data_IF_022126220120
#
_entry.id   IF_022126220120
#
_cell.length_a   1.000
_cell.length_b   1.000
_cell.length_c   1.000
_cell.angle_alpha   90.00
_cell.angle_beta   90.00
_cell.angle_gamma   90.00
#
_symmetry.space_group_name_H-M   'P 1'
#
loop_
_entity.id
_entity.type
_entity.pdbx_description
1 polymer ?
#
# COMPACT_ATOMS: atom_id res chain seq x y z
N UNK A 1 21.65 9.66 -5.00
CA UNK A 1 21.19 10.55 -4.33
C UNK A 1 20.72 10.68 -3.19
N UNK A 2 20.63 11.45 -2.23
CA UNK A 2 20.25 11.28 -0.85
C UNK A 2 18.69 11.07 -0.57
N UNK A 3 18.34 10.38 0.36
CA UNK A 3 16.69 9.69 0.45
C UNK A 3 16.27 11.07 1.08
N UNK A 4 16.59 11.81 1.79
CA UNK A 4 16.27 12.75 2.54
C UNK A 4 15.74 14.45 1.27
N UNK A 5 17.07 14.26 0.19
CA UNK A 5 17.08 15.37 -0.43
C UNK A 5 15.34 14.60 -0.94
N UNK A 6 15.27 13.67 -1.33
CA UNK A 6 14.38 12.88 -2.64
C UNK A 6 12.93 13.53 -1.51
N UNK A 7 12.33 13.11 -0.43
CA UNK A 7 11.81 13.45 0.52
C UNK A 7 11.06 14.78 0.38
N UNK A 8 12.08 15.49 0.62
CA UNK A 8 11.90 17.12 0.55
C UNK A 8 11.41 17.96 -1.07
N UNK A 9 12.06 16.78 -1.84
CA UNK A 9 11.39 17.81 -3.63
C UNK A 9 10.23 17.17 -3.61
N UNK A 10 9.92 15.98 -3.89
CA UNK A 10 8.84 15.19 -3.53
C UNK A 10 7.94 16.11 -2.64
N UNK A 11 7.64 15.94 -1.09
CA UNK A 11 6.62 16.75 -0.89
C UNK A 11 7.08 18.15 -1.66
N UNK A 12 7.50 18.75 -2.07
CA UNK A 12 7.77 20.40 -2.78
C UNK A 12 6.66 20.30 -3.66
N UNK A 13 7.06 19.32 -4.84
CA UNK A 13 6.30 18.96 -5.94
C UNK A 13 4.87 18.61 -5.85
N UNK A 14 4.56 17.99 -4.50
CA UNK A 14 2.94 17.43 -3.92
C UNK A 14 2.56 19.15 -3.81
N UNK A 15 3.36 20.12 -3.05
CA UNK A 15 2.48 20.99 -2.87
C UNK A 15 2.57 22.17 -4.38
N UNK A 16 3.20 22.37 -5.11
CA UNK A 16 3.25 23.00 -6.43
C UNK A 16 2.11 22.47 -7.40
N UNK A 17 2.58 21.06 -7.32
CA UNK A 17 1.71 20.89 -8.65
C UNK A 17 0.54 20.47 -8.54
N UNK A 18 -0.60 21.12 -9.50
CA UNK A 18 -1.69 20.57 -9.88
C UNK A 18 -2.29 19.58 -9.65
N UNK A 19 -3.19 19.07 -9.15
CA UNK A 19 -4.13 17.43 -8.77
C UNK A 19 -3.69 16.81 -10.18
N UNK A 20 -3.96 16.96 -11.22
CA UNK A 20 -4.26 16.59 -12.46
C UNK A 20 -2.68 15.74 -12.72
N UNK A 21 -1.77 16.55 -12.59
CA UNK A 21 -0.09 15.90 -12.78
C UNK A 21 -0.08 15.00 -11.67
N UNK A 22 0.04 15.60 -10.63
CA UNK A 22 0.02 14.44 -9.26
C UNK A 22 -0.55 13.14 -9.40
N UNK A 23 -2.09 13.29 -10.34
CA UNK A 23 -2.88 11.83 -10.43
C UNK A 23 -1.97 10.64 -11.74
N UNK A 24 -1.35 11.65 -12.52
CA UNK A 24 -0.38 10.84 -13.35
C UNK A 24 0.98 10.39 -12.51
N UNK A 25 1.42 11.40 -11.48
CA UNK A 25 2.77 10.86 -11.63
C UNK A 25 2.84 9.76 -10.27
N UNK A 26 1.22 10.02 -9.30
CA UNK A 26 1.59 8.84 -8.21
C UNK A 26 2.03 7.62 -8.56
N UNK A 27 1.72 7.33 -9.40
CA UNK A 27 1.85 5.49 -9.71
C UNK A 27 3.52 5.57 -9.67
N UNK A 28 4.45 5.92 -10.46
CA UNK A 28 5.76 6.30 -10.40
C UNK A 28 6.23 6.86 -9.15
N UNK A 29 5.66 7.35 -8.70
CA UNK A 29 6.39 8.01 -7.43
C UNK A 29 6.43 6.42 -6.29
N UNK A 30 5.05 5.32 -6.37
CA UNK A 30 4.96 4.18 -5.58
C UNK A 30 6.23 3.46 -6.00
N UNK A 31 5.96 3.03 -7.19
CA UNK A 31 7.33 2.43 -8.12
C UNK A 31 8.29 3.00 -7.41
N UNK A 32 8.99 3.67 -7.31
CA UNK A 32 10.46 4.08 -6.93
C UNK A 32 10.37 3.79 -5.40
N UNK A 33 9.82 4.64 -4.53
CA UNK A 33 9.33 4.01 -3.00
C UNK A 33 9.94 2.96 -2.69
N UNK A 34 8.58 2.03 -3.18
CA UNK A 34 8.51 0.65 -2.98
C UNK A 34 9.43 -0.08 -3.74
N UNK A 35 9.48 0.02 -4.91
CA UNK A 35 10.59 -1.27 -5.93
C UNK A 35 9.56 -2.38 -6.53
N UNK A 36 8.70 -1.40 -7.63
CA UNK A 36 7.89 -2.33 -8.38
C UNK A 36 8.30 -2.60 -9.89
N UNK A 37 8.03 -3.75 -10.86
CA UNK A 37 8.56 -3.88 -11.46
C UNK A 37 9.69 -4.28 -11.74
N UNK A 38 10.50 -2.93 -12.83
CA UNK A 38 11.94 -2.72 -12.64
C UNK A 38 12.44 -2.03 -12.10
N UNK A 39 11.80 -1.06 -10.91
CA UNK A 39 12.51 -0.52 -9.88
C UNK A 39 12.73 -1.43 -8.62
N UNK A 40 13.98 -0.64 -8.10
CA UNK A 40 14.61 -1.26 -7.45
C UNK A 40 14.24 -0.76 -5.99
N UNK A 41 13.39 0.14 -5.80
CA UNK A 41 12.36 0.90 -4.57
C UNK A 41 13.86 1.60 -4.04
N UNK A 42 13.63 2.43 -2.43
CA UNK A 42 14.16 2.94 -1.76
C UNK A 42 14.78 2.05 -0.47
N UNK A 43 14.50 0.39 -1.13
CA UNK A 43 15.00 -0.23 0.17
C UNK A 43 14.23 -0.28 1.24
N UNK A 44 13.14 -0.08 1.98
CA UNK A 44 12.88 0.10 3.41
C UNK A 44 13.25 -0.72 4.26
N UNK A 45 13.61 -2.26 3.78
CA UNK A 45 14.19 -3.31 4.43
C UNK A 45 15.34 -3.29 4.82
N UNK A 46 16.42 -2.43 4.27
CA UNK A 46 17.61 -1.91 4.47
C UNK A 46 17.93 -0.96 5.49
N UNK A 47 17.54 -0.24 5.47
CA UNK A 47 16.76 1.51 6.17
C UNK A 47 16.76 0.71 7.97
N UNK A 48 17.65 1.18 8.98
CA UNK A 48 17.65 0.81 10.23
C UNK A 48 17.55 1.79 11.12
N UNK A 49 17.01 1.51 12.44
CA UNK A 49 17.11 3.09 13.38
C UNK A 49 18.61 3.59 13.40
N UNK A 50 18.45 5.00 13.34
CA UNK A 50 19.71 5.68 13.79
C UNK A 50 20.39 5.93 12.75
N UNK A 51 20.01 4.85 11.43
CA UNK A 51 20.91 5.47 10.14
C UNK A 51 20.39 6.75 9.19
N UNK A 52 21.04 7.48 8.80
CA UNK A 52 20.96 8.97 8.49
C UNK A 52 19.89 8.55 7.72
N UNK A 53 18.90 9.33 7.51
CA UNK A 53 17.10 9.20 6.60
C UNK A 53 16.42 8.18 7.18
N UNK A 54 16.82 7.33 8.18
CA UNK A 54 16.08 6.99 8.55
C UNK A 54 14.32 7.45 9.13
N UNK A 55 14.49 8.43 10.13
CA UNK A 55 13.68 9.40 10.15
C UNK A 55 12.57 10.18 9.10
N UNK A 56 13.75 10.33 8.33
CA UNK A 56 13.02 11.44 7.46
C UNK A 56 12.07 10.61 6.47
N UNK A 57 12.09 9.75 6.05
CA UNK A 57 11.76 8.58 5.25
C UNK A 57 10.01 8.26 5.90
N UNK A 58 10.75 7.66 7.04
CA UNK A 58 9.56 7.54 7.85
C UNK A 58 8.51 8.62 8.25
N UNK A 59 9.12 9.83 8.32
CA UNK A 59 7.95 10.83 8.18
C UNK A 59 7.44 10.92 6.82
N UNK A 60 7.93 10.81 5.86
CA UNK A 60 7.52 10.84 4.28
C UNK A 60 6.37 9.77 4.04
N UNK A 61 6.74 8.88 4.40
CA UNK A 61 5.75 7.89 4.19
C UNK A 61 4.73 7.44 5.59
N UNK A 62 5.19 7.97 6.68
CA UNK A 62 3.99 7.80 7.88
C UNK A 62 2.54 7.99 7.16
N UNK A 63 1.89 7.76 8.64
CA UNK A 63 0.39 7.88 8.41
C UNK A 63 -0.14 9.44 8.13
N UNK A 64 0.85 10.16 8.72
CA UNK A 64 0.93 11.83 8.73
C UNK A 64 1.57 12.52 7.37
N UNK A 65 2.00 11.70 6.58
CA UNK A 65 3.14 12.09 5.64
C UNK A 65 2.82 12.67 4.62
N UNK A 66 3.65 13.15 4.14
CA UNK A 66 3.66 14.19 2.72
C UNK A 66 2.87 13.05 1.53
N UNK A 67 3.03 12.04 1.50
CA UNK A 67 2.67 11.05 0.69
C UNK A 67 1.30 10.39 0.48
N UNK A 68 0.79 10.33 2.45
CA UNK A 68 -0.25 9.17 2.05
C UNK A 68 -1.60 10.81 2.13
N UNK A 69 -0.68 11.84 2.71
CA UNK A 69 -1.63 13.24 1.85
C UNK A 69 -1.95 13.27 0.85
N UNK A 70 -1.04 13.46 -0.09
CA UNK A 70 -1.00 13.25 -1.12
C UNK A 70 -2.18 12.34 -2.05
N UNK A 71 -2.27 11.06 -1.58
CA UNK A 71 -2.88 9.83 -1.93
C UNK A 71 -4.76 10.58 -1.33
N UNK A 72 -4.23 10.95 -0.11
CA UNK A 72 -5.77 11.05 0.40
C UNK A 72 -6.58 12.75 -0.41
N UNK A 73 -5.44 13.34 -0.77
CA UNK A 73 -6.18 14.58 -1.84
C UNK A 73 -6.71 14.06 -3.13
N UNK A 74 -5.98 12.97 -3.89
CA UNK A 74 -6.15 11.82 -5.12
C UNK A 74 -7.33 11.59 -5.32
N UNK A 75 -7.82 11.09 -3.46
CA UNK A 75 -8.96 10.08 -3.30
C UNK A 75 -10.55 11.12 -3.25
N UNK A 76 -10.24 12.37 -2.87
CA UNK A 76 -11.58 13.17 -3.40
C UNK A 76 -12.05 12.73 -4.81
N UNK A 77 -11.17 12.56 -5.84
CA UNK A 77 -12.06 12.01 -7.15
C UNK A 77 -12.25 10.67 -7.73
N UNK A 78 -13.24 11.18 -7.86
CA UNK A 78 -14.41 9.39 -7.26
C UNK A 78 -14.11 8.71 -8.99
N UNK A 79 -13.59 9.15 -9.48
CA UNK A 79 -13.46 8.73 -10.73
C UNK A 79 -12.15 8.48 -11.55
N UNK A 80 -11.16 8.72 -10.84
CA UNK A 80 -9.84 8.45 -10.75
C UNK A 80 -9.85 7.15 -10.42
N UNK A 81 -9.12 6.29 -11.61
CA UNK A 81 -8.54 5.09 -11.52
C UNK A 81 -7.55 4.42 -11.58
N UNK A 82 -6.51 3.45 -11.02
CA UNK A 82 -5.59 3.31 -10.96
C UNK A 82 -5.06 1.29 -11.65
N UNK A 83 -4.93 1.16 -13.12
CA UNK A 83 -4.75 0.05 -13.19
C UNK A 83 -3.47 -0.71 -12.33
N UNK A 84 -3.74 -1.49 -11.38
CA UNK A 84 -2.80 -2.59 -10.59
C UNK A 84 -2.91 -3.73 -11.52
N UNK A 85 -1.80 -4.78 -11.59
CA UNK A 85 -1.74 -6.15 -12.23
C UNK A 85 -2.28 -7.59 -11.41
N UNK A 86 -3.04 -8.01 -11.68
CA UNK A 86 -3.62 -9.43 -11.41
C UNK A 86 -2.73 -9.87 -10.84
N UNK A 87 -1.39 -10.15 -11.49
CA UNK A 87 -0.11 -10.91 -11.44
C UNK A 87 0.50 -10.80 -10.18
N UNK A 88 0.36 -9.34 -9.69
CA UNK A 88 0.69 -8.85 -8.38
C UNK A 88 -0.05 -9.48 -6.75
N UNK A 89 -0.94 -9.96 -7.22
CA UNK A 89 -1.86 -10.11 -6.22
C UNK A 89 -1.79 -12.00 -5.51
N UNK A 90 -2.10 -11.71 -4.57
CA UNK A 90 -1.84 -13.39 -3.92
C UNK A 90 -2.15 -14.13 -4.56
N UNK A 91 -2.48 -15.64 -4.34
CA UNK A 91 -2.62 -16.30 -5.27
C UNK A 91 -4.29 -16.34 -5.22
N UNK A 92 -4.67 -17.52 -4.30
CA UNK A 92 -6.32 -16.88 -4.20
C UNK A 92 -7.04 -15.47 -4.62
N UNK A 93 -6.49 -14.68 -4.36
CA UNK A 93 -6.53 -13.18 -5.09
C UNK A 93 -7.13 -13.60 -6.57
N UNK A 94 -6.10 -14.18 -7.57
CA UNK A 94 -5.50 -14.00 -8.41
C UNK A 94 -6.94 -15.41 -9.12
N UNK A 95 -7.14 -16.42 -8.46
CA UNK A 95 -7.61 -17.94 -8.29
C UNK A 95 -9.29 -17.30 -8.18
N UNK A 96 -9.61 -16.68 -7.52
CA UNK A 96 -10.69 -16.11 -7.74
C UNK A 96 -11.28 -14.86 -8.53
N UNK A 97 -10.39 -14.46 -8.96
CA UNK A 97 -10.34 -13.24 -10.38
C UNK A 97 -10.85 -14.11 -11.59
N UNK A 98 -10.02 -15.39 -11.72
CA UNK A 98 -10.11 -16.54 -13.00
C UNK A 98 -10.58 -17.52 -12.86
N UNK A 99 -11.01 -17.97 -11.96
CA UNK A 99 -11.91 -18.86 -11.43
C UNK A 99 -12.98 -18.85 -10.42
N UNK A 100 -14.21 -19.62 -10.96
CA UNK A 100 -15.30 -18.87 -9.84
C UNK A 100 -16.11 -17.95 -9.88
N UNK A 101 -17.30 -17.67 -9.23
CA UNK A 101 -17.70 -16.32 -8.60
C UNK A 101 -16.86 -15.09 -8.23
N UNK A 102 -16.68 -14.27 -9.30
CA UNK A 102 -16.01 -13.01 -8.27
C UNK A 102 -16.20 -12.69 -7.09
N UNK A 103 -15.83 -12.31 -6.05
CA UNK A 103 -16.05 -11.95 -4.72
C UNK A 103 -16.83 -10.31 -5.09
N UNK A 104 -17.34 -9.88 -4.40
CA UNK A 104 -18.14 -8.48 -4.35
C UNK A 104 -17.49 -7.52 -4.54
N UNK A 105 -16.20 -7.47 -3.59
CA UNK A 105 -15.35 -6.50 -3.57
C UNK A 105 -14.16 -6.18 -4.59
N UNK A 106 -14.41 -7.57 -5.13
CA UNK A 106 -13.37 -7.56 -7.06
C UNK A 106 -14.24 -7.24 -8.13
N UNK A 107 -15.41 -7.42 -7.72
CA UNK A 107 -16.51 -7.19 -8.96
C UNK A 107 -15.94 -6.03 -9.20
N UNK A 108 -16.65 -4.69 -7.76
CA UNK A 108 -16.44 -3.19 -8.51
C UNK A 108 -14.99 -2.59 -8.69
N UNK A 109 -14.05 -3.51 -8.69
CA UNK A 109 -12.55 -3.69 -9.39
C UNK A 109 -12.35 -3.61 -10.87
N UNK A 110 -13.20 -4.62 -11.43
CA UNK A 110 -12.90 -5.08 -12.57
C UNK A 110 -13.12 -4.00 -13.66
N UNK A 111 -12.50 -3.71 -14.78
CA UNK A 111 -12.91 -2.83 -16.12
C UNK A 111 -14.37 -3.11 -16.27
N UNK A 112 -15.44 -2.71 -16.53
CA UNK A 112 -16.22 -3.13 -17.54
C UNK A 112 -16.06 -3.20 -18.58
N UNK A 113 -15.34 -4.30 -19.26
CA UNK A 113 -15.25 -4.70 -20.99
C UNK A 113 -16.65 -4.72 -21.86
N UNK A 114 -17.13 -4.18 -22.35
CA UNK A 114 -18.13 -3.45 -23.20
C UNK A 114 -17.35 -4.04 -24.79
N UNK A 115 -17.65 -5.10 -24.94
CA UNK A 115 -16.94 -6.15 -26.44
C UNK A 115 -16.19 -7.31 -26.08
N UNK A 116 -15.64 -7.55 -24.86
CA UNK A 116 -14.62 -8.95 -24.85
C UNK A 116 -15.84 -9.99 -24.94
N UNK A 117 -16.21 -10.55 -26.45
CA UNK A 117 -16.77 -12.08 -26.83
C UNK A 117 -15.58 -13.15 -25.87
N UNK A 118 -16.02 -13.85 -24.91
CA UNK A 118 -15.49 -15.05 -24.26
C UNK A 118 -13.67 -14.81 -24.19
N UNK A 119 -12.99 -13.71 -24.20
CA UNK A 119 -11.41 -14.32 -23.47
C UNK A 119 -11.56 -15.63 -22.52
N UNK A 120 -11.00 -16.20 -22.60
CA UNK A 120 -10.89 -17.45 -22.00
C UNK A 120 -10.21 -17.19 -20.58
N UNK A 121 -9.45 -15.67 -20.35
CA UNK A 121 -8.34 -16.02 -19.68
C UNK A 121 -9.05 -14.46 -18.91
N UNK A 122 -9.16 -14.82 -17.34
CA UNK A 122 -9.71 -13.76 -16.59
C UNK A 122 -9.10 -12.17 -16.41
N UNK A 123 -9.76 -11.27 -15.90
CA UNK A 123 -8.90 -9.99 -16.02
C UNK A 123 -7.53 -9.62 -16.20
N UNK A 124 -6.58 -9.12 -16.36
CA UNK A 124 -5.20 -8.64 -15.98
C UNK A 124 -4.68 -7.55 -15.62
N UNK A 125 -5.78 -6.68 -15.32
CA UNK A 125 -5.70 -5.63 -14.15
C UNK A 125 -6.82 -5.31 -13.46
N UNK A 126 -6.49 -4.98 -12.07
CA UNK A 126 -8.31 -3.96 -11.14
C UNK A 126 -7.52 -2.55 -11.46
N UNK A 127 -9.08 -2.20 -11.10
CA UNK A 127 -9.06 -0.78 -10.61
C UNK A 127 -8.86 -0.35 -9.24
N UNK A 128 -8.18 0.27 -9.05
CA UNK A 128 -7.57 0.70 -7.92
C UNK A 128 -8.05 2.42 -7.38
N UNK A 129 -8.60 2.96 -6.50
CA UNK A 129 -8.58 4.50 -5.96
C UNK A 129 -6.90 4.67 -5.59
N UNK A 130 -6.45 5.78 -5.77
CA UNK A 130 -5.49 6.34 -5.13
C UNK A 130 -5.05 5.38 -3.92
N UNK A 131 -5.57 5.46 -2.56
CA UNK A 131 -5.32 5.01 -1.45
C UNK A 131 -4.97 3.65 -1.57
N UNK A 132 -5.37 2.82 -2.18
CA UNK A 132 -6.39 1.03 -2.58
C UNK A 132 -4.60 0.68 -3.14
N UNK A 133 -4.41 2.09 -4.23
CA UNK A 133 -3.01 2.22 -5.12
C UNK A 133 -1.76 1.71 -3.84
N UNK A 134 -1.84 2.69 -3.07
CA UNK A 134 -0.90 2.68 -2.06
C UNK A 134 -0.34 1.80 -1.60
N UNK A 135 -1.58 0.95 -0.81
CA UNK A 135 -1.72 -0.02 0.03
C UNK A 135 -1.17 -1.41 -0.53
N UNK A 136 -2.08 -1.41 -1.56
CA UNK A 136 -1.34 -2.65 -2.43
C UNK A 136 0.09 -2.67 -2.84
N UNK A 137 0.49 -1.17 -3.11
CA UNK A 137 2.14 -1.24 -3.28
C UNK A 137 2.79 -1.44 -1.94
N UNK A 138 2.46 -1.27 -0.99
CA UNK A 138 2.73 -1.20 0.73
C UNK A 138 2.86 -2.52 1.07
N UNK A 139 1.60 -3.39 0.61
CA UNK A 139 1.58 -4.70 0.91
C UNK A 139 2.29 -5.74 -0.01
N UNK A 140 2.66 -5.18 -1.31
CA UNK A 140 3.40 -6.33 -2.14
C UNK A 140 4.66 -5.75 -1.79
N UNK A 141 5.12 -4.78 -1.56
CA UNK A 141 6.71 -4.94 -1.30
C UNK A 141 7.64 -6.28 -0.80
N UNK A 142 6.49 -6.46 0.38
CA UNK A 142 7.19 -7.72 1.01
C UNK A 142 7.17 -9.06 0.50
N UNK A 143 6.23 -9.06 -0.73
CA UNK A 143 6.12 -10.68 -1.04
C UNK A 143 6.90 -10.47 -2.53
N UNK A 144 7.54 -9.12 -2.89
CA UNK A 144 8.02 -8.85 -4.48
C UNK A 144 8.94 -10.14 -4.86
N UNK A 145 9.05 -10.88 -5.41
CA UNK A 145 10.48 -11.43 -5.64
C UNK A 145 11.95 -10.77 -5.89
N UNK A 146 11.72 -9.47 -6.25
CA UNK A 146 13.16 -8.82 -6.93
C UNK A 146 14.02 -8.57 -5.35
N UNK A 147 12.94 -8.69 -4.13
CA UNK A 147 13.65 -8.65 -2.53
C UNK A 147 14.01 -10.02 -2.16
N UNK A 148 13.74 -10.93 -2.81
CA UNK A 148 14.54 -12.35 -2.60
C UNK A 148 15.89 -12.65 -3.44
N UNK A 149 15.52 -11.98 -4.05
CA UNK A 149 17.09 -12.55 -5.25
C UNK A 149 18.10 -11.58 -4.85
N UNK A 150 18.36 -10.34 -4.08
CA UNK A 150 19.46 -9.93 -4.00
C UNK A 150 20.41 -10.60 -3.04
N UNK A 151 22.17 -10.86 -2.95
CA UNK A 151 22.62 -11.81 -2.25
C UNK A 151 23.02 -10.81 -1.08
N UNK A 152 22.57 -9.58 -1.15
CA UNK A 152 23.52 -8.34 0.39
C UNK A 152 22.00 -7.84 1.23
N UNK A 153 20.59 -8.41 0.62
CA UNK A 153 19.73 -7.93 0.90
C UNK A 153 18.57 -9.14 1.51
N UNK A 154 19.12 -9.59 2.76
CA UNK A 154 18.20 -10.83 3.52
C UNK A 154 16.85 -10.40 4.10
N UNK A 155 15.66 -10.62 3.24
CA UNK A 155 14.56 -10.67 3.24
C UNK A 155 14.96 -10.50 5.05
N UNK A 156 14.09 -9.74 6.11
CA UNK A 156 13.53 -9.92 7.37
C UNK A 156 12.24 -11.32 7.18
N UNK A 157 12.01 -12.00 6.58
CA UNK A 157 11.25 -12.93 6.00
C UNK A 157 11.98 -14.69 5.99
N UNK A 158 12.10 -14.28 7.48
CA UNK A 158 11.78 -16.57 8.10
C UNK A 158 11.25 -16.02 9.27
N UNK A 159 10.38 -15.99 9.56
CA UNK A 159 9.39 -16.77 10.87
C UNK A 159 10.24 -17.92 10.88
N UNK A 160 11.35 -18.22 11.70
CA UNK A 160 11.85 -19.74 11.46
C UNK A 160 11.08 -20.45 12.75
N UNK A 161 9.75 -20.46 12.27
CA UNK A 161 8.76 -21.42 13.11
C UNK A 161 9.66 -22.95 12.81
N UNK A 162 10.89 -22.71 13.34
CA UNK A 162 11.71 -24.44 13.62
C UNK A 162 11.22 -24.59 15.51
N UNK A 163 10.06 -25.30 15.91
CA UNK A 163 10.20 -25.92 16.93
C UNK A 163 11.30 -27.18 16.85
N UNK A 164 12.66 -26.45 17.79
CA UNK A 164 12.95 -27.66 17.84
C UNK A 164 13.53 -27.04 19.42
N UNK A 165 13.59 -27.46 20.57
CA UNK A 165 13.49 -27.51 21.76
C UNK A 165 15.30 -26.92 21.74
N UNK A 166 15.41 -26.00 22.40
CA UNK A 166 16.57 -25.43 23.62
C UNK A 166 17.59 -24.22 23.09
N UNK A 167 17.26 -23.87 21.56
CA UNK A 167 17.98 -22.54 20.88
C UNK A 167 17.17 -21.72 21.67
N UNK A 168 17.39 -20.61 22.71
CA UNK A 168 17.12 -19.09 22.50
C UNK A 168 17.20 -18.68 21.20
N UNK A 169 15.59 -18.29 21.00
CA UNK A 169 16.20 -17.67 19.75
C UNK A 169 16.57 -16.02 20.24
N UNK A 170 17.80 -15.64 19.56
CA UNK A 170 18.04 -14.62 19.65
C UNK A 170 17.66 -13.62 18.94
N UNK A 171 16.06 -13.46 19.00
CA UNK A 171 15.38 -12.40 18.52
C UNK A 171 16.19 -11.00 17.97
N UNK A 172 16.83 -10.65 17.46
CA UNK A 172 17.42 -9.43 16.76
C UNK A 172 15.60 -9.06 16.36
N UNK A 173 15.64 -8.20 17.26
CA UNK A 173 14.51 -7.02 16.80
C UNK A 173 14.60 -6.66 15.58
N UNK A 174 13.48 -6.91 14.61
CA UNK A 174 13.35 -6.74 13.13
C UNK A 174 13.20 -5.46 13.42
N UNK A 175 13.93 -4.40 13.50
CA UNK A 175 13.94 -2.65 13.32
C UNK A 175 14.33 -2.23 11.89
N UNK A 176 13.44 -2.74 10.71
CA UNK A 176 13.71 -2.54 9.84
C UNK A 176 12.65 -0.80 9.24
N UNK A 177 13.26 0.07 8.88
CA UNK A 177 12.07 0.63 8.10
C UNK A 177 10.85 1.04 7.97
N UNK A 178 10.72 -0.48 6.71
CA UNK A 178 9.18 -1.19 6.42
C UNK A 178 8.64 -1.84 7.85
N UNK A 179 9.08 -2.57 8.72
CA UNK A 179 8.68 -2.88 10.11
C UNK A 179 7.97 -1.73 10.81
N UNK A 180 8.80 -0.47 11.37
CA UNK A 180 8.52 0.84 11.80
C UNK A 180 7.14 1.59 11.16
N UNK A 181 7.29 1.79 10.14
CA UNK A 181 5.82 2.33 9.02
C UNK A 181 4.68 1.10 9.51
N UNK A 182 4.80 -0.09 9.63
CA UNK A 182 3.76 -1.18 9.69
C UNK A 182 3.30 -0.54 10.95
N UNK A 183 4.34 -0.45 12.07
CA UNK A 183 3.57 -0.46 13.94
C UNK A 183 2.82 0.99 13.36
N UNK A 184 3.51 1.85 12.14
CA UNK A 184 2.81 3.82 12.87
C UNK A 184 1.50 3.53 12.20
N UNK A 185 1.39 2.29 10.72
CA UNK A 185 0.16 2.50 10.25
C UNK A 185 -1.10 1.60 11.01
N UNK A 186 -0.70 0.46 12.09
CA UNK A 186 -1.27 -0.05 12.22
C UNK A 186 -1.98 0.68 13.70
N UNK A 187 -1.12 1.38 14.10
CA UNK A 187 -1.33 2.05 15.31
C UNK A 187 -2.31 3.24 15.03
N UNK A 188 -2.13 4.15 14.03
CA UNK A 188 -3.22 4.53 13.51
C UNK A 188 -4.65 4.28 13.16
N UNK A 189 -4.56 3.50 12.12
CA UNK A 189 -5.76 2.99 11.32
C UNK A 189 -6.96 1.88 12.27
N UNK A 190 -5.67 1.48 13.62
CA UNK A 190 -6.53 -0.05 14.42
C UNK A 190 -7.15 1.10 15.65
N UNK A 191 -8.05 0.84 15.74
CA UNK A 191 -8.62 1.58 17.03
C UNK A 191 -7.87 0.65 18.58
N UNK A 192 -7.08 1.70 18.90
CA UNK A 192 -6.60 0.72 20.06
C UNK A 192 -7.24 1.56 21.57
N UNK A 193 -8.52 2.38 21.75
CA UNK A 193 -8.96 2.66 22.56
C UNK A 193 -10.45 3.60 22.37
N UNK A 194 -10.74 3.75 21.06
CA UNK A 194 -12.36 4.28 20.56
C UNK A 194 -12.47 3.56 19.64
N UNK A 195 -14.12 2.63 19.62
CA UNK A 195 -14.75 1.73 18.64
C UNK A 195 -14.66 2.17 17.46
N UNK A 196 -13.59 3.56 17.02
CA UNK A 196 -13.67 3.73 15.54
C UNK A 196 -12.94 3.70 15.17
N UNK A 197 -11.99 3.51 13.63
CA UNK A 197 -11.17 4.00 12.87
C UNK A 197 -10.94 5.63 12.90
N UNK A 198 -9.59 6.40 12.67
CA UNK A 198 -10.47 7.73 12.28
C UNK A 198 -10.41 8.07 11.29
N UNK A 199 -10.84 8.95 11.19
CA UNK A 199 -11.87 9.40 9.86
C UNK A 199 -10.51 10.09 8.35
N UNK A 200 -11.11 9.60 7.68
CA UNK A 200 -9.84 9.40 6.86
C UNK A 200 -10.12 10.96 6.04
N UNK A 201 -9.18 11.88 5.77
CA UNK A 201 -8.96 13.06 4.90
C UNK A 201 -9.57 12.96 3.87
N UNK A 202 -10.97 14.01 3.53
CA UNK A 202 -11.50 14.06 1.82
C UNK A 202 -12.65 12.82 2.13
N UNK A 203 -12.78 11.91 2.85
CA UNK A 203 -13.58 10.96 2.62
C UNK A 203 -14.59 11.37 3.61
N UNK A 204 -16.40 11.84 3.07
CA UNK A 204 -17.50 11.98 3.79
C UNK A 204 -17.57 10.04 3.71
N UNK A 205 -17.85 10.06 5.30
CA UNK A 205 -18.81 8.63 5.03
C UNK A 205 -20.56 9.61 5.03
N UNK A 206 -20.73 9.03 4.07
CA UNK A 206 -22.05 9.15 4.19
C UNK A 206 -23.31 8.16 4.89
N UNK A 207 -22.94 9.00 5.99
CA UNK A 207 -23.27 8.26 7.60
C UNK A 207 -25.03 7.85 6.92
N UNK A 208 -25.29 7.09 6.69
CA UNK A 208 -26.44 6.26 6.37
C UNK A 208 -27.09 6.60 7.59
N UNK A 209 -28.18 7.60 8.13
CA UNK A 209 -28.83 7.68 9.00
C UNK A 209 -29.92 6.89 8.97
N UNK A 210 -29.91 5.66 9.74
CA UNK A 210 -31.14 4.81 9.87
C UNK A 210 -31.53 5.55 10.89
N UNK A 211 -32.75 6.14 10.25
CA UNK A 211 -33.85 6.76 10.69
C UNK A 211 -34.72 5.06 11.16
N UNK A 212 -34.40 5.38 13.03
CA UNK A 212 -34.75 4.45 13.65
C UNK A 212 -36.59 4.47 13.32
N UNK A 213 -37.51 3.47 12.62
CA UNK A 213 -38.71 3.63 12.98
C UNK A 213 -39.54 4.61 14.54
N UNK A 214 -40.24 5.16 14.69
CA UNK A 214 -40.56 5.97 15.70
C UNK A 214 -41.81 4.78 15.58
N UNK A 215 -42.18 3.73 16.66
CA UNK A 215 -43.18 2.85 17.27
C UNK A 215 -44.32 4.14 17.28
N UNK A 216 -45.43 3.92 16.50
CA UNK A 216 -46.48 4.38 16.88
C UNK A 216 -47.38 3.03 17.15
#
# INVERSE_FOLDING_TARGET
YPLDKRCQELNHLFQELPSKELQHYLPTVLEHVFGFGANLGWGLQSVQPGQPGFDTIRDFLGPHGPLLRLVYRLMSDVGLKYDFPVSCLPSDARRSLSTGPVPPFWATKIPSFPGAGVISQGPTSVQLNAFELYMFHFAYFVVSPSQLGAPHQQLPVMMDVVGGEGQRATGRSMECLYVALLQDYLHYFLPVLHDHPPDLPGYTHIRGHLLAPRHL
#
